data_IF_020520779781
#
_entry.id   IF_020520779781
#
_cell.length_a   1.000
_cell.length_b   1.000
_cell.length_c   1.000
_cell.angle_alpha   90.00
_cell.angle_beta   90.00
_cell.angle_gamma   90.00
#
_symmetry.space_group_name_H-M   'P 1'
#
loop_
_entity.id
_entity.type
_entity.pdbx_description
1 polymer ?
#
# COMPACT_ATOMS: atom_id res chain seq x y z
N UNK A 1 27.38 13.19 -27.12
CA UNK A 1 27.07 11.97 -26.31
C UNK A 1 25.69 11.52 -27.16
N UNK A 2 26.06 10.02 -27.88
CA UNK A 2 25.74 9.22 -28.63
C UNK A 2 23.79 8.75 -28.14
N UNK A 3 22.77 9.53 -28.46
CA UNK A 3 21.46 9.72 -28.19
C UNK A 3 20.75 7.69 -27.85
N UNK A 4 21.58 6.91 -29.00
CA UNK A 4 20.91 5.45 -29.11
C UNK A 4 21.80 4.94 -27.73
N UNK A 5 23.01 5.35 -27.39
CA UNK A 5 24.00 5.05 -26.12
C UNK A 5 22.93 5.27 -24.79
N UNK A 6 22.85 6.41 -24.65
CA UNK A 6 21.63 7.33 -23.52
C UNK A 6 20.52 5.86 -23.41
N UNK A 7 19.65 5.98 -24.45
CA UNK A 7 18.10 5.15 -24.65
C UNK A 7 18.26 3.93 -23.92
N UNK A 8 19.62 3.13 -24.50
CA UNK A 8 19.98 1.87 -23.95
C UNK A 8 20.62 1.97 -22.79
N UNK A 9 21.00 2.96 -22.26
CA UNK A 9 21.44 2.70 -20.75
C UNK A 9 19.89 2.82 -19.86
N UNK A 10 19.34 3.72 -20.36
CA UNK A 10 17.85 4.36 -19.80
C UNK A 10 16.71 2.76 -19.79
N UNK A 11 17.27 2.47 -20.61
CA UNK A 11 16.25 0.61 -20.74
C UNK A 11 16.40 -0.15 -19.79
N UNK A 12 18.15 -0.23 -19.69
CA UNK A 12 18.77 -1.13 -18.48
C UNK A 12 18.43 -0.64 -16.92
N UNK A 13 18.54 0.79 -16.90
CA UNK A 13 18.34 1.14 -15.55
C UNK A 13 16.97 0.69 -15.09
N UNK A 14 15.89 1.53 -16.07
CA UNK A 14 14.30 1.26 -15.44
C UNK A 14 14.22 -0.60 -15.49
N UNK A 15 14.45 -1.47 -16.64
CA UNK A 15 14.44 -2.28 -16.36
C UNK A 15 15.08 -3.64 -14.90
N UNK A 16 15.99 -2.56 -14.57
CA UNK A 16 17.06 -3.18 -13.54
C UNK A 16 16.14 -3.14 -11.91
N UNK A 17 15.37 -1.87 -12.07
CA UNK A 17 14.86 -0.90 -10.67
C UNK A 17 13.50 -1.83 -10.90
N UNK A 18 13.02 -2.19 -12.12
CA UNK A 18 11.06 -2.97 -11.53
C UNK A 18 11.82 -4.35 -11.33
N UNK A 19 12.42 -4.91 -12.36
CA UNK A 19 13.06 -6.66 -11.48
C UNK A 19 13.67 -6.42 -10.16
N UNK A 20 14.27 -5.31 -9.48
CA UNK A 20 14.73 -5.23 -8.34
C UNK A 20 13.85 -5.00 -7.08
N UNK A 21 12.74 -4.02 -7.59
CA UNK A 21 11.66 -3.78 -6.94
C UNK A 21 10.88 -5.10 -6.59
N UNK A 22 10.12 -6.19 -7.52
CA UNK A 22 9.82 -7.16 -8.37
C UNK A 22 10.41 -8.33 -6.80
N UNK A 23 11.54 -8.07 -7.11
CA UNK A 23 12.11 -9.14 -6.09
C UNK A 23 12.14 -8.68 -4.81
N UNK A 24 11.94 -7.87 -4.35
CA UNK A 24 11.69 -7.14 -2.94
C UNK A 24 10.38 -7.87 -2.71
N UNK A 25 9.32 -7.53 -3.17
CA UNK A 25 8.30 -7.34 -2.65
C UNK A 25 8.00 -9.30 -2.86
N UNK A 26 8.53 -10.07 -3.87
CA UNK A 26 8.42 -11.37 -3.62
C UNK A 26 8.94 -12.21 -2.31
N UNK A 27 10.20 -11.24 -1.47
CA UNK A 27 10.81 -11.62 -0.72
C UNK A 27 9.81 -11.19 0.70
N UNK A 28 9.11 -9.71 0.19
CA UNK A 28 8.55 -9.24 1.44
C UNK A 28 7.15 -9.50 1.60
N UNK A 29 6.38 -10.04 1.06
CA UNK A 29 4.89 -9.97 0.75
C UNK A 29 4.60 -11.21 1.59
N UNK A 30 5.46 -12.53 1.26
CA UNK A 30 4.89 -13.82 2.19
C UNK A 30 5.45 -13.51 3.36
N UNK A 31 6.19 -12.71 3.68
CA UNK A 31 6.22 -12.18 5.32
C UNK A 31 5.18 -11.15 6.35
N UNK A 32 4.54 -11.12 5.26
CA UNK A 32 3.25 -10.27 5.88
C UNK A 32 3.65 -8.32 5.73
N UNK A 33 5.14 -8.24 5.32
CA UNK A 33 5.58 -6.78 5.15
C UNK A 33 5.31 -6.26 3.61
N UNK A 34 4.97 -4.84 4.12
CA UNK A 34 4.23 -4.27 3.11
C UNK A 34 5.30 -3.00 3.24
N UNK A 35 5.26 -1.99 2.21
CA UNK A 35 5.98 -0.55 2.01
C UNK A 35 4.95 0.51 2.30
N UNK A 36 5.52 1.16 3.36
CA UNK A 36 4.79 2.15 3.62
C UNK A 36 5.65 3.25 3.87
N UNK A 37 6.14 4.07 2.54
CA UNK A 37 6.89 5.19 2.25
C UNK A 37 6.57 6.54 2.79
N UNK A 38 6.79 7.74 3.84
CA UNK A 38 6.48 8.57 3.90
C UNK A 38 4.41 8.88 4.32
N UNK A 39 4.23 7.45 4.83
CA UNK A 39 2.84 7.48 4.76
C UNK A 39 2.18 6.93 3.78
N UNK A 40 2.78 7.10 2.62
CA UNK A 40 1.69 6.98 0.59
C UNK A 40 1.85 5.24 0.86
N UNK A 41 0.40 5.23 1.29
CA UNK A 41 0.10 3.91 0.82
C UNK A 41 0.62 2.59 0.18
N UNK A 42 0.64 1.75 0.45
CA UNK A 42 1.47 0.34 0.01
C UNK A 42 0.18 0.33 -1.74
N UNK A 43 -0.66 0.17 -1.49
CA UNK A 43 -1.84 0.07 -2.63
C UNK A 43 -1.27 1.59 -3.51
N UNK A 44 -0.71 2.73 -3.57
CA UNK A 44 -0.53 3.43 -4.40
C UNK A 44 1.20 2.87 -4.91
N UNK A 45 1.91 2.53 -3.97
CA UNK A 45 2.92 2.43 -4.62
C UNK A 45 2.99 1.28 -5.76
N UNK A 46 2.22 -0.07 -5.24
CA UNK A 46 1.77 -0.90 -5.94
C UNK A 46 1.06 -0.45 -7.43
N UNK A 47 0.04 0.65 -7.40
CA UNK A 47 -0.16 1.35 -8.63
C UNK A 47 0.61 2.19 -9.50
N UNK A 48 1.61 2.78 -9.30
CA UNK A 48 2.74 3.59 -9.76
C UNK A 48 3.56 2.17 -10.36
N UNK A 49 3.64 1.14 -9.95
CA UNK A 49 4.66 0.02 -10.12
C UNK A 49 4.08 -0.46 -11.40
N UNK A 50 2.72 -0.98 -11.43
CA UNK A 50 1.78 -1.41 -12.49
C UNK A 50 1.88 -0.95 -13.46
N UNK A 51 1.31 0.62 -13.39
CA UNK A 51 1.96 1.45 -14.57
C UNK A 51 2.84 1.94 -15.16
N UNK A 52 4.11 1.51 -14.01
CA UNK A 52 5.39 1.49 -14.62
C UNK A 52 5.94 0.69 -15.72
N UNK A 53 5.31 -0.46 -15.34
CA UNK A 53 5.72 -1.75 -16.14
C UNK A 53 4.65 -1.89 -17.33
N UNK A 54 3.41 -1.06 -17.50
CA UNK A 54 2.49 -0.69 -18.42
C UNK A 54 3.19 0.01 -19.50
N UNK A 55 4.03 0.81 -18.83
CA UNK A 55 4.68 1.50 -19.75
C UNK A 55 6.06 1.84 -20.61
N UNK A 56 6.69 0.64 -19.90
CA UNK A 56 8.41 0.47 -20.73
C UNK A 56 7.81 -0.19 -21.85
N UNK A 57 7.02 -1.05 -22.63
CA UNK A 57 7.09 -1.12 -23.51
C UNK A 57 6.59 -0.18 -24.81
N UNK A 58 6.00 0.72 -23.88
CA UNK A 58 5.35 1.74 -25.07
C UNK A 58 6.18 2.86 -25.36
N UNK A 59 7.63 2.98 -24.24
CA UNK A 59 8.53 3.62 -24.59
C UNK A 59 9.86 2.92 -25.39
N UNK A 60 9.88 1.51 -25.05
CA UNK A 60 11.22 1.48 -25.44
C UNK A 60 10.85 0.23 -26.54
N UNK A 61 9.93 -0.23 -26.79
CA UNK A 61 9.29 -1.04 -27.72
C UNK A 61 9.64 -0.51 -29.33
N UNK A 62 10.20 -0.62 -30.47
CA UNK A 62 10.39 0.11 -31.42
C UNK A 62 10.49 -1.08 -32.50
N UNK A 63 8.93 -1.15 -33.00
CA UNK A 63 9.22 -1.99 -34.48
C UNK A 63 9.85 -1.44 -35.26
N UNK A 64 10.94 -2.63 -35.98
CA UNK A 64 11.36 -2.63 -37.47
C UNK A 64 10.55 -3.41 -38.37
N UNK A 65 10.03 -4.34 -38.27
CA UNK A 65 9.15 -4.69 -39.14
C UNK A 65 7.56 -4.01 -39.06
N UNK A 66 6.94 -4.17 -40.45
CA UNK A 66 5.65 -3.35 -40.56
C UNK A 66 4.31 -4.19 -39.83
N UNK A 67 4.58 -5.60 -40.23
CA UNK A 67 3.57 -6.33 -39.30
C UNK A 67 3.64 -6.24 -37.92
N UNK A 68 4.70 -5.51 -37.22
CA UNK A 68 4.87 -6.19 -35.64
C UNK A 68 4.21 -4.55 -35.30
N UNK A 69 4.61 -3.56 -36.01
CA UNK A 69 3.37 -2.00 -36.14
C UNK A 69 2.27 -1.96 -35.06
N UNK A 70 1.21 -3.55 -36.26
CA UNK A 70 0.01 -3.28 -35.98
C UNK A 70 -0.23 -3.93 -34.32
N UNK A 71 0.77 -4.62 -34.11
CA UNK A 71 0.81 -5.35 -32.54
C UNK A 71 0.94 -4.21 -31.49
N UNK A 72 2.09 -3.54 -31.68
CA UNK A 72 2.41 -2.17 -31.03
C UNK A 72 1.41 -1.09 -30.67
N UNK A 73 0.72 -1.31 -31.90
CA UNK A 73 -1.31 -0.70 -31.81
C UNK A 73 -1.71 -0.44 -30.71
N UNK A 74 -1.98 -1.91 -31.31
CA UNK A 74 -2.81 -2.93 -30.14
C UNK A 74 -2.21 -2.81 -28.49
N UNK A 75 -1.49 -2.80 -28.43
CA UNK A 75 -1.12 -2.88 -27.11
C UNK A 75 -0.88 -1.35 -26.68
N UNK A 76 -0.81 -0.45 -27.48
CA UNK A 76 -0.89 0.82 -26.49
C UNK A 76 -2.44 1.04 -26.51
N UNK A 77 -3.15 0.99 -26.98
CA UNK A 77 -4.76 0.91 -26.96
C UNK A 77 -5.02 -0.06 -25.79
N UNK A 78 -4.64 -1.78 -25.86
CA UNK A 78 -4.97 -2.12 -24.89
C UNK A 78 -4.27 -1.55 -22.67
N UNK A 79 -2.98 -1.20 -22.97
CA UNK A 79 -2.48 -0.81 -22.09
C UNK A 79 -3.08 0.63 -21.59
N UNK A 80 -3.44 1.37 -22.68
CA UNK A 80 -4.11 2.46 -22.39
C UNK A 80 -5.46 2.39 -21.16
N UNK A 81 -6.43 1.53 -21.84
CA UNK A 81 -7.60 1.59 -21.25
C UNK A 81 -7.32 0.67 -20.14
N UNK A 82 -6.07 -0.19 -19.67
CA UNK A 82 -6.02 -0.97 -18.50
C UNK A 82 -5.21 0.36 -17.68
N UNK A 83 -4.45 1.18 -17.59
CA UNK A 83 -3.62 2.03 -16.79
C UNK A 83 -4.96 3.32 -16.57
N UNK A 84 -6.18 3.56 -17.53
CA UNK A 84 -7.66 4.32 -17.18
C UNK A 84 -8.43 3.39 -16.03
N UNK A 85 -8.35 2.29 -16.30
CA UNK A 85 -9.35 1.19 -15.15
C UNK A 85 -8.75 1.73 -13.91
N UNK A 86 -7.58 0.95 -14.23
CA UNK A 86 -6.73 0.85 -12.90
C UNK A 86 -6.57 1.89 -11.88
N UNK A 87 -6.74 3.17 -12.76
CA UNK A 87 -6.73 4.13 -11.67
C UNK A 87 -7.97 4.54 -11.28
N UNK A 88 -9.02 4.08 -11.70
CA UNK A 88 -10.23 4.21 -11.69
C UNK A 88 -10.85 3.75 -10.88
N UNK A 89 -10.22 1.68 -10.56
CA UNK A 89 -10.24 0.94 -9.47
C UNK A 89 -9.30 1.61 -8.17
N UNK A 90 -8.02 2.59 -8.37
CA UNK A 90 -7.54 2.57 -7.18
C UNK A 90 -8.85 3.51 -6.58
N UNK A 91 -8.85 4.86 -7.41
CA UNK A 91 -9.89 6.07 -6.60
C UNK A 91 -10.82 5.37 -5.67
N UNK A 92 -11.42 4.44 -6.46
CA UNK A 92 -12.85 3.75 -5.91
C UNK A 92 -12.75 3.12 -4.77
N UNK A 93 -11.71 1.66 -4.63
CA UNK A 93 -11.66 0.92 -3.69
C UNK A 93 -10.17 1.26 -2.68
N UNK A 94 -9.56 2.30 -2.97
CA UNK A 94 -7.78 2.36 -1.94
C UNK A 94 -7.58 4.10 -1.48
N UNK A 95 -8.37 5.21 -2.32
CA UNK A 95 -8.40 6.48 -1.94
C UNK A 95 -8.23 7.20 -0.61
N UNK A 96 -9.37 6.42 -0.38
CA UNK A 96 -9.87 6.52 1.23
C UNK A 96 -8.97 5.94 2.24
N UNK A 97 -8.41 5.17 2.08
CA UNK A 97 -7.39 4.08 3.07
C UNK A 97 -6.49 5.30 3.78
N UNK A 98 -6.37 5.60 4.80
CA UNK A 98 -5.74 6.73 5.60
C UNK A 98 -4.69 5.38 6.43
N UNK A 99 -3.29 5.99 7.22
CA UNK A 99 -2.44 5.45 8.07
C UNK A 99 -2.57 6.55 9.10
N UNK A 100 -2.16 5.90 10.32
CA UNK A 100 -2.26 6.82 11.43
C UNK A 100 -1.31 5.77 12.19
N UNK A 101 0.19 7.15 12.83
CA UNK A 101 1.05 6.31 13.34
C UNK A 101 1.04 7.03 15.05
N UNK A 102 1.00 5.83 15.96
CA UNK A 102 1.33 5.98 17.39
C UNK A 102 2.91 5.31 17.96
N UNK A 103 3.51 5.83 18.70
CA UNK A 103 4.52 5.58 19.01
C UNK A 103 4.81 5.69 20.61
N UNK A 104 5.73 3.98 20.98
CA UNK A 104 5.71 3.96 22.32
C UNK A 104 6.09 5.01 23.01
N UNK A 105 5.92 5.32 24.58
CA UNK A 105 6.76 6.55 25.29
C UNK A 105 8.32 5.99 25.16
N UNK A 106 8.61 5.20 24.87
CA UNK A 106 10.29 4.62 25.23
C UNK A 106 10.58 5.12 23.70
N UNK A 107 9.84 5.44 22.63
CA UNK A 107 10.00 4.87 21.19
C UNK A 107 10.40 4.08 20.53
N UNK A 108 10.80 3.05 20.57
CA UNK A 108 11.21 1.87 20.22
C UNK A 108 10.20 1.05 19.25
N UNK A 109 9.06 1.22 19.62
CA UNK A 109 7.81 0.83 18.69
C UNK A 109 6.94 1.84 18.14
N UNK A 110 6.60 1.75 17.08
CA UNK A 110 5.86 2.85 16.27
C UNK A 110 4.14 1.69 15.87
N UNK A 111 3.01 1.56 16.49
CA UNK A 111 2.04 0.97 15.89
C UNK A 111 1.47 1.88 14.56
N UNK A 112 1.67 1.09 13.14
CA UNK A 112 0.63 1.70 12.60
C UNK A 112 -0.59 0.93 12.37
N UNK A 113 -1.82 2.32 12.16
CA UNK A 113 -2.98 1.44 12.01
C UNK A 113 -3.52 2.30 10.75
N UNK A 114 -3.94 1.38 9.42
CA UNK A 114 -4.54 1.37 8.28
C UNK A 114 -5.89 1.33 8.93
N UNK A 115 -6.51 2.35 8.64
CA UNK A 115 -8.22 2.67 8.30
C UNK A 115 -8.53 2.70 6.66
N UNK A 116 -9.68 1.61 6.81
CA UNK A 116 -10.30 1.75 6.12
C UNK A 116 -12.07 2.09 5.55
N UNK A 117 -12.51 2.44 4.66
CA UNK A 117 -13.84 2.24 5.04
C UNK A 117 -15.22 2.09 3.20
N UNK A 118 -15.62 1.09 3.36
CA UNK A 118 -16.14 0.39 2.01
C UNK A 118 -17.31 0.04 2.58
N UNK A 119 -18.33 1.14 1.52
CA UNK A 119 -19.75 0.98 1.48
C UNK A 119 -20.25 0.95 3.49
N UNK A 120 -20.93 -0.06 3.85
CA UNK A 120 -21.22 -0.14 5.37
C UNK A 120 -20.15 -0.56 5.89
N UNK A 121 -19.12 -1.07 5.50
CA UNK A 121 -18.27 -1.83 6.91
C UNK A 121 -16.66 -0.56 7.08
N UNK A 122 -16.94 -0.46 7.74
CA UNK A 122 -15.21 0.47 8.16
C UNK A 122 -14.09 -0.62 8.98
N UNK A 123 -12.89 -0.60 8.18
CA UNK A 123 -12.29 -1.91 8.72
C UNK A 123 -11.00 -0.96 9.37
N UNK A 124 -10.45 -1.38 10.06
CA UNK A 124 -8.96 -1.23 10.82
C UNK A 124 -7.71 -2.22 11.04
N UNK A 125 -6.71 -2.05 10.03
CA UNK A 125 -5.50 -3.23 10.23
C UNK A 125 -5.06 -2.63 10.89
N UNK A 126 -3.67 -3.35 11.84
CA UNK A 126 -2.77 -3.20 12.70
C UNK A 126 -1.29 -3.39 12.12
N UNK A 127 -0.44 -3.15 11.96
CA UNK A 127 1.01 -3.00 11.93
C UNK A 127 1.76 -2.70 12.72
N UNK A 128 2.87 -3.01 12.56
CA UNK A 128 4.57 -2.80 13.56
C UNK A 128 5.26 -1.63 12.08
N UNK A 129 5.78 -0.67 12.68
CA UNK A 129 6.79 -0.26 12.11
C UNK A 129 8.23 -0.58 11.83
N UNK A 130 8.81 -1.00 10.65
CA UNK A 130 10.44 -1.45 10.66
C UNK A 130 11.05 -1.00 9.82
N UNK A 131 12.18 -0.34 10.27
CA UNK A 131 12.70 -0.14 9.90
C UNK A 131 12.71 1.20 8.75
N UNK A 132 12.00 2.18 9.82
CA UNK A 132 11.36 3.53 9.14
C UNK A 132 10.26 3.15 7.43
N UNK A 133 10.63 2.55 6.88
CA UNK A 133 9.72 1.92 5.52
C UNK A 133 8.76 1.31 5.13
N UNK A 134 8.69 0.29 6.18
CA UNK A 134 7.92 -1.30 6.02
C UNK A 134 7.07 -1.05 7.36
N UNK A 135 6.34 -1.42 7.00
CA UNK A 135 5.08 -2.24 7.82
C UNK A 135 4.99 -3.69 7.96
N UNK A 136 4.99 -4.20 9.26
CA UNK A 136 4.39 -5.96 9.24
C UNK A 136 3.21 -6.10 10.27
N UNK A 137 2.14 -6.77 9.51
CA UNK A 137 0.95 -7.21 10.17
C UNK A 137 1.52 -7.78 11.20
N UNK A 138 0.64 -7.40 12.37
CA UNK A 138 0.45 -7.53 13.80
C UNK A 138 -1.08 -8.95 13.37
N UNK A 139 -1.42 -9.35 12.52
CA UNK A 139 -2.78 -10.03 12.07
C UNK A 139 -3.77 -10.21 12.83
N UNK A 140 -4.02 -8.50 13.24
CA UNK A 140 -5.22 -8.26 13.82
C UNK A 140 -6.06 -7.14 13.21
N UNK A 141 -7.02 -6.79 13.27
CA UNK A 141 -8.21 -6.38 12.59
C UNK A 141 -9.52 -6.10 13.56
N UNK A 142 -9.95 -4.85 13.53
CA UNK A 142 -10.88 -4.39 14.17
C UNK A 142 -11.83 -3.85 13.00
N UNK A 143 -12.95 -4.40 12.91
CA UNK A 143 -14.10 -3.69 12.37
C UNK A 143 -15.49 -3.10 12.66
N UNK A 144 -15.62 -1.89 12.57
CA UNK A 144 -17.11 -1.22 12.84
C UNK A 144 -17.99 -1.07 11.67
N UNK A 145 -19.04 -0.65 12.80
CA UNK A 145 -20.92 -0.88 11.54
C UNK A 145 -20.93 0.67 10.81
N UNK A 146 -21.73 0.49 9.87
CA UNK A 146 -21.98 2.05 8.96
C UNK A 146 -21.25 2.49 8.65
N UNK A 147 -19.92 2.17 8.04
CA UNK A 147 -18.43 2.11 7.52
C UNK A 147 -17.96 3.29 8.64
N UNK A 148 -18.07 3.05 9.83
CA UNK A 148 -17.64 4.20 10.85
C UNK A 148 -16.25 4.44 10.80
N UNK A 149 -15.10 5.27 10.99
CA UNK A 149 -14.15 5.49 11.12
C UNK A 149 -13.20 5.87 12.56
N UNK A 150 -13.33 5.10 13.17
CA UNK A 150 -12.62 5.94 14.32
C UNK A 150 -11.20 7.01 14.69
N UNK A 151 -10.87 6.14 13.91
CA UNK A 151 -9.33 7.15 13.90
C UNK A 151 -9.21 8.26 13.22
N UNK A 152 -10.22 8.27 12.25
CA UNK A 152 -10.51 9.32 11.52
C UNK A 152 -11.32 10.71 11.52
N UNK A 153 -11.80 10.13 12.75
CA UNK A 153 -12.81 10.85 13.45
C UNK A 153 -12.27 11.54 14.71
N UNK A 154 -11.01 11.06 15.25
CA UNK A 154 -10.72 11.00 16.68
C UNK A 154 -11.46 10.17 17.76
N UNK A 155 -12.46 9.22 17.72
CA UNK A 155 -13.57 8.93 18.40
C UNK A 155 -12.59 7.20 19.11
N UNK A 156 -11.39 7.48 19.26
CA UNK A 156 -10.69 6.41 20.17
C UNK A 156 -9.53 6.62 21.03
N UNK A 157 -9.38 6.08 22.14
CA UNK A 157 -8.33 6.42 22.84
C UNK A 157 -7.72 5.30 23.28
N UNK A 158 -5.95 5.53 22.97
CA UNK A 158 -4.76 4.32 22.60
C UNK A 158 -4.23 4.52 23.91
N UNK A 159 -4.00 3.68 24.69
CA UNK A 159 -2.62 3.40 25.94
C UNK A 159 -2.44 2.57 25.64
N UNK A 160 -0.85 3.06 25.67
CA UNK A 160 0.21 1.85 25.86
C UNK A 160 0.28 1.45 27.20
N UNK A 161 0.08 -0.26 27.34
CA UNK A 161 0.02 -0.99 28.51
C UNK A 161 1.83 -1.00 29.29
N UNK A 162 2.97 -1.47 28.10
CA UNK A 162 3.86 -1.46 27.86
C UNK A 162 4.72 -1.25 26.76
N UNK A 163 5.91 -2.07 26.54
CA UNK A 163 6.67 -1.43 25.37
C UNK A 163 5.79 -1.85 23.87
N UNK A 164 5.43 -3.51 24.58
CA UNK A 164 5.09 -4.27 23.29
C UNK A 164 3.40 -4.59 23.33
N UNK A 165 2.66 -3.99 24.38
CA UNK A 165 0.96 -4.08 24.38
C UNK A 165 0.56 -2.52 24.33
N UNK A 166 -0.59 -2.57 23.72
CA UNK A 166 -1.51 -1.26 23.77
C UNK A 166 -2.74 -1.47 23.64
N UNK A 167 -3.42 -0.92 24.32
CA UNK A 167 -5.38 -1.06 24.70
C UNK A 167 -5.80 -0.02 23.80
N UNK A 168 -6.48 -0.17 22.83
CA UNK A 168 -7.01 0.69 22.10
C UNK A 168 -8.81 0.38 22.30
N UNK A 169 -9.32 1.48 22.81
CA UNK A 169 -11.01 2.00 22.59
C UNK A 169 -11.09 2.73 21.67
N UNK A 170 -12.61 2.47 21.10
CA UNK A 170 -12.93 2.96 19.89
C UNK A 170 -14.24 3.00 20.16
N UNK A 171 -15.30 3.95 19.21
CA UNK A 171 -16.35 4.37 18.77
C UNK A 171 -16.46 3.02 17.88
N UNK A 172 -17.74 2.12 17.78
CA UNK A 172 -18.13 1.21 17.07
C UNK A 172 -18.76 2.01 16.11
N UNK A 173 -19.31 2.71 16.32
CA UNK A 173 -19.88 3.48 15.44
C UNK A 173 -21.86 3.41 15.24
N UNK A 174 -22.48 3.10 15.93
CA UNK A 174 -23.60 2.69 16.34
C UNK A 174 -24.16 3.24 18.07
N UNK A 175 -24.77 4.14 18.27
CA UNK A 175 -25.40 4.60 19.31
C UNK A 175 -24.27 4.85 20.75
N UNK A 176 -23.01 5.18 20.54
CA UNK A 176 -21.99 5.29 21.73
C UNK A 176 -21.94 3.76 22.09
N UNK A 177 -21.29 2.87 21.33
CA UNK A 177 -20.92 1.68 21.60
C UNK A 177 -19.48 1.79 21.54
N UNK A 178 -18.93 2.16 22.79
CA UNK A 178 -17.17 1.62 22.48
C UNK A 178 -16.73 0.41 23.09
N UNK A 179 -16.07 -0.03 21.87
CA UNK A 179 -15.37 -1.30 22.23
C UNK A 179 -13.82 -1.18 22.48
N UNK A 180 -13.36 -1.95 22.74
CA UNK A 180 -11.76 -2.23 23.52
C UNK A 180 -11.20 -3.59 22.54
N UNK A 181 -10.23 -3.16 22.60
CA UNK A 181 -9.23 -4.17 21.63
C UNK A 181 -7.65 -4.45 22.11
N UNK A 182 -6.73 -5.65 22.53
CA UNK A 182 -5.53 -5.29 22.80
C UNK A 182 -4.48 -5.77 21.46
N UNK A 183 -3.36 -5.25 20.69
CA UNK A 183 -2.86 -5.32 20.38
C UNK A 183 -1.53 -5.80 20.52
N UNK A 184 -1.06 -6.89 20.33
CA UNK A 184 0.61 -7.14 21.55
C UNK A 184 1.15 -7.10 20.40
N UNK A 185 2.68 -6.85 19.76
CA UNK A 185 3.58 -6.64 19.15
C UNK A 185 3.85 -8.14 19.07
N UNK A 186 3.45 -8.77 20.06
CA UNK A 186 4.55 -10.85 20.23
C UNK A 186 3.75 -11.25 19.32
N UNK A 187 4.24 -11.70 18.50
CA UNK A 187 2.77 -13.10 17.54
C UNK A 187 2.54 -13.99 19.26
N UNK A 188 1.37 -14.00 19.28
CA UNK A 188 0.60 -15.58 19.54
C UNK A 188 1.28 -16.55 18.40
N UNK A 189 2.46 -17.23 19.42
CA UNK A 189 2.77 -18.51 18.93
C UNK A 189 1.94 -19.57 18.10
#
# INVERSE_FOLDING_TARGET
MDNKKFLLKLKKSWFVILVLFILIRCILNPQGIKVLLFNISPNFINLILFLGILIFPIIFWVPEKREVKWIKISYNIIASIIMVLSLIIYVFLFSEIKYFNFTSPNGNRTLVVEEDSFLLSGRSYFYEKKFGIFIKSLSKEISTDDGFRPFSTDSYRLTWKDEDTVKIEYDFGSAGIWKNERIDFKRSN
#
